data_IF_852252484295
#
_entry.id   IF_852252484295
#
_cell.length_a   1.000
_cell.length_b   1.000
_cell.length_c   1.000
_cell.angle_alpha   90.00
_cell.angle_beta   90.00
_cell.angle_gamma   90.00
#
_symmetry.space_group_name_H-M   'P 1'
#
loop_
_entity.id
_entity.type
_entity.pdbx_description
1 polymer ?
#
# COMPACT_ATOMS: atom_id res chain seq x y z
N UNK A 1 12.56 5.89 -44.75
CA UNK A 1 11.08 6.19 -44.38
C UNK A 1 10.07 5.34 -43.55
N UNK A 2 10.07 4.19 -44.10
CA UNK A 2 9.34 3.42 -43.62
C UNK A 2 9.70 2.60 -42.68
N UNK A 3 10.95 2.42 -41.98
CA UNK A 3 12.25 1.67 -40.86
C UNK A 3 11.28 2.48 -39.57
N UNK A 4 11.58 3.95 -39.42
CA UNK A 4 10.85 4.90 -38.41
C UNK A 4 9.33 4.66 -38.36
N UNK A 5 8.64 4.58 -39.13
CA UNK A 5 7.34 4.32 -38.88
C UNK A 5 7.16 3.15 -38.49
N UNK A 6 7.89 2.29 -38.56
CA UNK A 6 7.19 0.29 -37.91
C UNK A 6 8.30 0.69 -36.17
N UNK A 7 9.13 1.58 -36.37
CA UNK A 7 9.65 1.74 -34.92
C UNK A 7 8.81 2.40 -33.99
N UNK A 8 8.51 3.75 -34.31
CA UNK A 8 7.37 4.69 -33.73
C UNK A 8 6.00 3.52 -33.62
N UNK A 9 5.62 3.17 -34.36
CA UNK A 9 3.79 2.20 -33.81
C UNK A 9 4.44 0.98 -33.10
N UNK A 10 5.80 0.41 -33.10
CA UNK A 10 5.92 -1.04 -32.43
C UNK A 10 5.91 0.13 -30.59
N UNK A 11 6.45 0.77 -30.53
CA UNK A 11 6.56 1.91 -29.52
C UNK A 11 5.23 2.15 -28.87
N UNK A 12 4.69 2.61 -29.55
CA UNK A 12 3.47 3.22 -28.97
C UNK A 12 2.43 1.78 -28.88
N UNK A 13 2.37 0.64 -29.45
CA UNK A 13 1.95 -0.54 -29.27
C UNK A 13 2.39 -0.93 -27.61
N UNK A 14 3.64 -0.98 -27.22
CA UNK A 14 3.69 -1.64 -26.49
C UNK A 14 3.54 -0.41 -25.24
N UNK A 15 3.70 0.91 -25.65
CA UNK A 15 2.83 1.78 -24.58
C UNK A 15 1.51 1.99 -24.26
N UNK A 16 0.85 1.79 -25.16
CA UNK A 16 -0.76 1.58 -25.17
C UNK A 16 -0.68 -0.01 -24.39
N UNK A 17 -0.34 -0.73 -24.74
CA UNK A 17 -0.38 -2.08 -23.95
C UNK A 17 0.25 -1.87 -22.65
N UNK A 18 0.93 -1.17 -21.99
CA UNK A 18 1.35 -0.59 -20.77
C UNK A 18 -0.01 0.31 -19.93
N UNK A 19 -0.98 -0.18 -19.93
CA UNK A 19 -1.84 0.03 -18.78
C UNK A 19 -0.87 0.61 -17.84
N UNK A 20 -0.89 1.89 -17.92
CA UNK A 20 -0.10 2.91 -16.85
C UNK A 20 0.22 1.80 -15.50
N UNK A 21 1.49 1.79 -15.19
CA UNK A 21 1.74 1.25 -13.85
C UNK A 21 1.48 2.19 -12.44
N UNK A 22 0.09 2.18 -12.06
CA UNK A 22 -0.73 2.29 -11.23
C UNK A 22 -0.02 1.97 -10.31
N UNK A 23 0.73 2.23 -9.29
CA UNK A 23 0.85 1.96 -7.89
C UNK A 23 -0.62 1.72 -7.52
N UNK A 24 -1.32 0.87 -7.48
CA UNK A 24 -2.48 0.76 -6.74
C UNK A 24 -1.99 0.11 -5.69
N UNK A 25 -2.46 0.98 -4.37
CA UNK A 25 -2.64 0.24 -2.93
C UNK A 25 -3.80 0.13 -2.72
N UNK A 26 -3.63 -1.60 -3.30
CA UNK A 26 -4.80 -2.21 -2.78
C UNK A 26 -4.60 -3.34 -1.40
N UNK A 27 -5.61 -4.07 -1.23
CA UNK A 27 -5.46 -4.61 0.05
C UNK A 27 -4.63 -5.48 0.12
N UNK A 28 -3.89 -6.50 -0.57
CA UNK A 28 -2.44 -6.70 -0.99
C UNK A 28 -1.61 -6.39 0.08
N UNK A 29 -1.17 -4.98 -0.50
CA UNK A 29 -0.34 -4.08 -0.37
C UNK A 29 -0.48 -3.06 1.09
N UNK A 30 -1.46 -3.18 1.70
CA UNK A 30 -1.91 -2.77 2.92
C UNK A 30 -1.26 -3.92 4.17
N UNK A 31 -1.74 -5.48 3.63
CA UNK A 31 -1.17 -6.61 4.08
C UNK A 31 0.22 -7.12 3.81
N UNK A 32 0.59 -6.94 2.91
CA UNK A 32 1.96 -6.98 2.94
C UNK A 32 2.90 -5.75 4.16
N UNK A 33 2.44 -4.81 3.79
CA UNK A 33 2.98 -3.35 4.12
C UNK A 33 2.88 -3.61 5.80
N UNK A 34 1.63 -4.35 6.96
CA UNK A 34 1.33 -4.26 7.81
C UNK A 34 2.47 -5.65 8.65
N UNK A 35 2.36 -6.62 7.47
CA UNK A 35 3.01 -7.66 8.21
C UNK A 35 4.50 -7.18 8.04
N UNK A 36 5.43 -6.54 7.19
CA UNK A 36 6.42 -5.56 7.21
C UNK A 36 6.89 -4.99 8.93
N UNK A 37 5.91 -4.23 8.78
CA UNK A 37 5.84 -3.44 10.58
C UNK A 37 5.48 -4.06 11.82
N UNK A 38 4.99 -5.25 11.47
CA UNK A 38 4.61 -6.19 12.62
C UNK A 38 5.68 -7.11 12.90
N UNK A 39 6.74 -7.42 11.61
CA UNK A 39 7.87 -7.95 12.01
C UNK A 39 9.07 -7.50 11.99
N UNK A 40 8.97 -5.95 12.22
CA UNK A 40 10.17 -4.98 12.10
C UNK A 40 11.03 -4.85 11.32
N UNK A 41 10.40 -5.58 9.86
CA UNK A 41 10.74 -5.65 8.79
C UNK A 41 10.63 -3.80 7.63
N UNK A 42 9.97 -3.13 8.13
CA UNK A 42 9.26 -2.24 7.05
C UNK A 42 10.01 -1.46 6.88
N UNK A 43 10.33 -1.15 5.28
CA UNK A 43 10.74 0.54 5.28
C UNK A 43 10.03 1.63 5.19
N UNK A 44 10.69 2.75 5.45
CA UNK A 44 10.15 4.39 6.25
C UNK A 44 9.10 4.70 4.58
N UNK A 45 9.98 4.10 3.81
CA UNK A 45 9.20 4.31 2.11
C UNK A 45 7.87 3.82 1.92
N UNK A 46 7.74 2.47 2.42
CA UNK A 46 6.82 1.39 2.20
C UNK A 46 5.51 2.25 3.32
N UNK A 47 5.82 2.15 4.29
CA UNK A 47 4.96 2.61 5.22
C UNK A 47 4.35 4.48 5.46
N UNK A 48 5.28 5.22 4.41
CA UNK A 48 5.24 6.53 3.99
C UNK A 48 4.09 6.49 2.60
N UNK A 49 4.19 5.37 1.76
CA UNK A 49 3.05 5.16 0.57
C UNK A 49 1.62 4.75 1.04
N UNK A 50 1.92 3.91 2.16
CA UNK A 50 0.37 3.30 2.93
C UNK A 50 -0.47 4.57 3.64
N UNK A 51 0.53 5.52 4.16
CA UNK A 51 -0.06 6.73 5.19
C UNK A 51 -0.66 7.60 3.77
N UNK A 52 0.34 7.94 3.22
CA UNK A 52 0.08 9.08 2.01
C UNK A 52 -0.82 8.78 0.94
N UNK A 53 -1.10 7.66 0.25
CA UNK A 53 -1.64 7.40 -0.82
C UNK A 53 -3.65 7.37 -0.99
N UNK A 54 -3.89 8.31 -1.29
CA UNK A 54 -5.78 8.46 -1.60
C UNK A 54 -6.14 7.12 -2.18
N UNK A 55 -7.00 6.65 -1.51
CA UNK A 55 -7.74 5.40 -1.65
C UNK A 55 -8.91 5.87 -1.60
N UNK A 56 -9.82 6.04 -3.15
CA UNK A 56 -11.04 6.46 -3.32
C UNK A 56 -12.21 5.17 -3.68
N UNK A 57 -11.73 3.87 -4.06
CA UNK A 57 -12.30 3.02 -5.08
C UNK A 57 -12.87 1.62 -3.92
N UNK A 58 -12.38 2.16 -2.82
CA UNK A 58 -12.82 1.07 -1.81
C UNK A 58 -12.87 1.63 -0.20
N UNK A 59 -14.13 2.00 0.11
CA UNK A 59 -14.45 3.08 1.01
C UNK A 59 -13.74 2.51 2.65
N UNK A 60 -13.80 1.12 2.67
CA UNK A 60 -13.40 0.62 3.46
C UNK A 60 -11.83 0.47 3.72
N UNK A 61 -11.30 -0.01 3.00
CA UNK A 61 -10.08 -0.07 2.76
C UNK A 61 -9.33 1.62 3.19
N UNK A 62 -10.12 2.76 2.66
CA UNK A 62 -9.75 4.06 3.06
C UNK A 62 -10.00 4.59 4.39
N UNK A 63 -10.78 3.45 4.98
CA UNK A 63 -11.17 3.89 6.59
C UNK A 63 -10.08 3.28 7.18
N UNK A 64 -9.21 1.97 7.25
CA UNK A 64 -8.42 1.06 7.71
C UNK A 64 -6.78 1.81 7.76
N UNK A 65 -6.56 2.15 6.11
CA UNK A 65 -5.48 3.17 5.88
C UNK A 65 -5.70 4.78 6.99
N UNK A 66 -6.76 5.31 7.13
CA UNK A 66 -6.60 6.52 8.11
C UNK A 66 -6.75 5.70 9.56
N UNK A 67 -6.93 4.75 10.21
CA UNK A 67 -6.94 3.87 11.62
C UNK A 67 -5.03 3.69 11.44
N UNK A 68 -4.46 3.64 10.40
CA UNK A 68 -2.96 3.38 10.49
C UNK A 68 -2.34 4.43 10.49
N UNK A 69 -2.90 5.51 10.27
CA UNK A 69 -2.34 7.10 9.99
C UNK A 69 -2.60 7.14 11.82
N UNK A 70 -3.86 7.44 12.39
CA UNK A 70 -3.80 7.89 13.48
C UNK A 70 -3.17 6.77 14.52
N UNK A 71 -2.62 5.50 14.07
CA UNK A 71 -2.13 4.88 15.02
C UNK A 71 -0.48 5.49 14.84
N UNK A 72 -0.29 6.22 13.89
CA UNK A 72 0.88 6.46 13.90
C UNK A 72 1.28 7.69 13.95
N UNK A 73 0.32 8.43 14.64
CA UNK A 73 0.42 9.99 15.27
C UNK A 73 0.47 10.14 16.43
N UNK A 74 0.44 8.36 17.08
CA UNK A 74 0.02 8.53 18.77
C UNK A 74 1.23 7.55 19.56
N UNK A 75 1.24 6.26 18.44
CA UNK A 75 2.24 5.34 18.72
C UNK A 75 3.68 4.82 18.10
N UNK A 76 4.25 5.85 16.74
CA UNK A 76 5.23 5.35 16.20
C UNK A 76 6.37 6.07 17.28
N UNK A 77 7.30 5.12 17.22
CA UNK A 77 8.57 5.50 18.15
C UNK A 77 9.21 6.22 17.26
N UNK A 78 9.80 7.62 17.91
CA UNK A 78 10.73 8.43 17.43
C UNK A 78 12.07 7.89 16.58
N UNK A 79 12.23 8.08 15.40
CA UNK A 79 13.65 7.27 15.00
C UNK A 79 13.37 7.04 13.33
N UNK A 80 14.49 6.53 12.81
CA UNK A 80 14.94 6.67 11.13
C UNK A 80 14.01 5.28 10.41
N UNK A 81 13.63 4.54 11.55
CA UNK A 81 13.06 3.29 11.52
C UNK A 81 11.36 3.15 11.37
N UNK A 82 10.62 2.43 10.92
CA UNK A 82 9.10 2.55 11.29
C UNK A 82 8.79 1.85 12.45
N UNK A 83 9.13 1.40 13.93
CA UNK A 83 9.07 1.11 14.99
C UNK A 83 7.79 1.64 15.60
N UNK A 84 6.69 1.14 16.07
CA UNK A 84 5.50 1.11 16.76
C UNK A 84 5.76 0.73 18.41
N UNK A 85 5.07 1.49 19.38
CA UNK A 85 4.84 0.90 20.44
C UNK A 85 4.58 -0.47 20.57
N UNK A 86 4.55 -1.15 22.36
CA UNK A 86 3.66 -2.28 21.77
C UNK A 86 2.06 -2.38 21.85
N UNK A 87 1.57 -0.86 22.11
CA UNK A 87 0.38 -0.53 22.31
C UNK A 87 -0.31 -0.25 20.27
N UNK A 88 0.60 0.01 19.59
CA UNK A 88 0.55 0.82 18.45
C UNK A 88 0.75 -0.50 17.66
N UNK A 89 1.45 -1.60 18.14
CA UNK A 89 1.75 -3.02 17.40
C UNK A 89 0.31 -3.99 17.30
N UNK A 90 -0.23 -4.07 18.71
CA UNK A 90 -1.65 -4.14 19.22
C UNK A 90 -2.42 -3.53 17.90
N UNK A 91 -2.48 -2.57 17.83
CA UNK A 91 -3.74 -2.32 17.60
C UNK A 91 -3.29 -1.91 15.60
N UNK A 92 -2.18 -2.01 15.01
CA UNK A 92 -1.89 -2.75 13.62
C UNK A 92 -2.18 -3.74 13.46
N UNK A 93 -2.07 -4.98 14.60
CA UNK A 93 -2.63 -6.17 14.20
C UNK A 93 -4.36 -6.40 14.13
N UNK A 94 -4.81 -5.36 15.05
CA UNK A 94 -6.12 -5.88 14.60
C UNK A 94 -6.96 -5.13 13.36
N UNK A 95 -6.53 -3.64 12.76
CA UNK A 95 -6.20 -3.41 11.33
C UNK A 95 -6.47 -4.64 10.32
N UNK A 96 -5.09 -5.43 10.87
CA UNK A 96 -4.74 -6.51 9.67
C UNK A 96 -5.93 -7.46 9.64
N UNK A 97 -5.63 -8.10 11.11
CA UNK A 97 -7.51 -9.35 11.33
C UNK A 97 -8.06 -8.78 11.08
N UNK A 98 -8.57 -7.22 10.47
CA UNK A 98 -9.76 -6.54 10.04
C UNK A 98 -9.91 -6.79 8.39
N UNK A 99 -8.68 -6.82 8.04
CA UNK A 99 -8.19 -6.67 6.81
C UNK A 99 -8.38 -8.16 5.15
N UNK A 100 -7.71 -9.11 6.80
CA UNK A 100 -7.87 -10.66 6.06
C UNK A 100 -9.16 -11.06 6.01
N UNK A 101 -10.43 -10.71 7.35
CA UNK A 101 -11.75 -11.38 7.48
C UNK A 101 -12.80 -10.55 6.62
N UNK A 102 -11.90 -9.48 6.02
CA UNK A 102 -13.01 -8.71 4.66
C UNK A 102 -12.36 -9.49 3.32
N UNK A 103 -11.29 -9.88 3.53
CA UNK A 103 -10.99 -10.81 2.39
C UNK A 103 -11.52 -11.63 2.29
N UNK A 104 -11.71 -12.62 3.17
CA UNK A 104 -12.23 -13.99 2.84
C UNK A 104 -13.36 -14.19 2.23
N UNK A 105 -14.55 -12.65 2.75
CA UNK A 105 -15.95 -12.92 2.59
C UNK A 105 -15.81 -13.10 0.60
N UNK A 106 -14.94 -12.40 0.22
CA UNK A 106 -14.95 -12.04 -1.04
C UNK A 106 -14.64 -13.14 -1.97
N UNK A 107 -13.99 -13.91 -1.20
CA UNK A 107 -13.69 -15.15 -2.57
C UNK A 107 -14.67 -16.61 -2.15
#
# INVERSE_FOLDING_TARGET
MGLAVLVVAAVLGILLKVRTPYYRFDRREMTRVLNLVLDGQANAQDWALLVAAPIRHDAELARLRRRCREIADTELVAGDEVRFSPAGRKQLQQVLDELEATQEEAE
#
